data_IF_324303908944
#
_entry.id   IF_324303908944
#
_cell.length_a   1.000
_cell.length_b   1.000
_cell.length_c   1.000
_cell.angle_alpha   90.00
_cell.angle_beta   90.00
_cell.angle_gamma   90.00
#
_symmetry.space_group_name_H-M   'P 1'
#
loop_
_entity.id
_entity.type
_entity.pdbx_description
1 polymer ?
#
# COMPACT_ATOMS: atom_id res chain seq x y z
N UNK A 1 -58.58 37.52 -2.11
CA UNK A 1 -57.38 37.25 -1.02
C UNK A 1 -57.85 35.88 -0.27
N UNK A 2 -56.74 35.16 -1.22
CA UNK A 2 -56.58 34.00 -0.68
C UNK A 2 -55.38 33.38 -0.10
N UNK A 3 -54.65 33.24 0.84
CA UNK A 3 -53.67 33.28 1.66
C UNK A 3 -52.45 32.38 0.71
N UNK A 4 -51.36 32.37 0.41
CA UNK A 4 -50.12 31.66 -0.09
C UNK A 4 -49.59 30.93 1.13
N UNK A 5 -50.40 30.30 1.92
CA UNK A 5 -49.69 29.76 2.81
C UNK A 5 -49.47 27.95 2.73
N UNK A 6 -49.98 27.62 1.53
CA UNK A 6 -49.74 26.02 1.69
C UNK A 6 -48.50 25.35 0.93
N UNK A 7 -47.49 26.82 0.06
CA UNK A 7 -46.51 26.24 -0.85
C UNK A 7 -45.09 26.04 -0.22
N UNK A 8 -45.22 26.44 0.87
CA UNK A 8 -43.38 26.27 1.94
C UNK A 8 -43.38 24.99 2.23
N UNK A 9 -44.61 24.09 2.61
CA UNK A 9 -44.48 22.87 3.44
C UNK A 9 -44.10 21.46 2.83
N UNK A 10 -44.43 21.90 1.20
CA UNK A 10 -44.48 20.57 0.11
C UNK A 10 -42.59 20.47 -0.45
N UNK A 11 -42.42 21.71 -0.61
CA UNK A 11 -41.11 21.61 -1.23
C UNK A 11 -39.51 21.41 -0.12
N UNK A 12 -39.55 21.58 1.16
CA UNK A 12 -39.09 20.97 1.88
C UNK A 12 -38.70 19.55 2.00
N UNK A 13 -39.68 18.76 1.85
CA UNK A 13 -39.78 17.54 1.58
C UNK A 13 -39.40 16.84 0.76
N UNK A 14 -39.45 16.88 -0.69
CA UNK A 14 -38.84 16.35 -1.50
C UNK A 14 -37.56 16.44 -1.56
N UNK A 15 -36.95 17.62 -1.90
CA UNK A 15 -35.59 17.42 -1.22
C UNK A 15 -34.92 16.61 -0.27
N UNK A 16 -35.12 15.77 0.88
CA UNK A 16 -34.41 14.69 1.59
C UNK A 16 -34.44 14.03 1.07
N UNK A 17 -35.69 13.17 0.45
CA UNK A 17 -35.63 12.18 -0.20
C UNK A 17 -34.65 12.07 -1.01
N UNK A 18 -34.64 12.88 -1.52
CA UNK A 18 -33.71 12.27 -3.02
C UNK A 18 -32.36 12.38 -2.96
N UNK A 19 -31.67 12.68 -1.63
CA UNK A 19 -30.29 13.09 -1.48
C UNK A 19 -30.40 11.46 -0.72
N UNK A 20 -31.11 10.35 -0.37
CA UNK A 20 -30.76 8.98 -0.06
C UNK A 20 -30.54 7.74 -1.59
N UNK A 21 -30.99 8.41 -2.50
CA UNK A 21 -30.97 7.45 -3.73
C UNK A 21 -29.75 7.74 -4.60
N UNK A 22 -28.53 7.68 -4.11
CA UNK A 22 -27.34 7.61 -5.14
C UNK A 22 -26.81 6.61 -4.79
N UNK A 23 -27.00 5.21 -6.12
CA UNK A 23 -26.11 4.23 -5.63
C UNK A 23 -24.84 4.53 -5.61
N UNK A 24 -24.18 4.38 -4.96
CA UNK A 24 -22.55 4.63 -5.41
C UNK A 24 -22.39 3.29 -5.66
N UNK A 25 -21.95 3.84 -6.88
CA UNK A 25 -20.94 2.69 -7.91
C UNK A 25 -20.08 2.83 -7.24
N UNK A 26 -19.15 1.91 -6.47
CA UNK A 26 -18.24 1.59 -5.87
C UNK A 26 -17.32 0.59 -7.45
N UNK A 27 -16.97 1.63 -7.91
CA UNK A 27 -15.78 0.52 -8.88
C UNK A 27 -14.96 -0.39 -8.05
N UNK A 28 -15.35 -1.10 -7.88
CA UNK A 28 -15.49 -3.09 -7.63
C UNK A 28 -14.33 -3.46 -8.90
N UNK A 29 -13.17 -3.43 -8.78
CA UNK A 29 -12.01 -4.39 -9.61
C UNK A 29 -12.44 -5.85 -9.33
N UNK A 30 -13.50 -6.32 -9.36
CA UNK A 30 -13.79 -7.84 -9.25
C UNK A 30 -12.86 -8.84 -8.00
N UNK A 31 -12.15 -8.10 -7.30
CA UNK A 31 -11.28 -9.01 -6.00
C UNK A 31 -12.20 -8.90 -4.52
N UNK A 32 -12.62 -10.05 -4.59
CA UNK A 32 -13.20 -10.50 -3.33
C UNK A 32 -12.02 -9.94 -2.12
N UNK A 33 -12.40 -9.01 -0.96
CA UNK A 33 -11.22 -8.41 0.15
C UNK A 33 -12.29 -8.21 1.00
N UNK A 34 -11.55 -8.98 2.38
CA UNK A 34 -12.02 -9.11 3.61
C UNK A 34 -10.94 -8.10 4.44
N UNK A 35 -11.51 -6.83 5.19
CA UNK A 35 -10.50 -5.68 5.80
C UNK A 35 -9.44 -6.56 6.59
N UNK A 36 -8.43 -6.89 6.59
CA UNK A 36 -7.64 -7.19 7.63
C UNK A 36 -7.03 -5.74 8.16
N UNK A 37 -6.58 -5.68 9.88
CA UNK A 37 -6.51 -5.25 10.67
C UNK A 37 -5.64 -5.88 12.13
N UNK A 38 -4.27 -5.17 12.23
CA UNK A 38 -4.08 -6.12 13.63
C UNK A 38 -2.88 -5.57 14.21
N UNK A 39 -2.12 -6.27 15.34
CA UNK A 39 -1.42 -5.72 16.03
C UNK A 39 0.10 -6.32 16.03
N UNK A 40 1.42 -6.56 15.49
CA UNK A 40 2.28 -7.20 15.64
C UNK A 40 3.09 -7.17 16.96
N UNK A 41 2.96 -8.68 17.61
CA UNK A 41 3.56 -8.18 18.85
C UNK A 41 4.99 -9.52 18.98
N UNK A 42 5.76 -9.19 19.50
CA UNK A 42 7.26 -9.70 20.05
C UNK A 42 7.33 -9.65 20.81
N UNK A 43 7.70 -11.00 21.53
CA UNK A 43 7.43 -11.41 23.13
C UNK A 43 6.40 -10.82 23.79
N UNK A 44 5.26 -10.48 23.40
CA UNK A 44 3.99 -10.42 23.86
C UNK A 44 3.87 -8.79 23.79
N UNK A 45 4.88 -8.05 23.61
CA UNK A 45 5.35 -6.31 23.61
C UNK A 45 4.28 -5.82 22.04
N UNK A 46 4.09 -5.13 21.92
CA UNK A 46 3.61 -4.49 20.53
C UNK A 46 5.30 -3.67 19.89
N UNK A 47 5.03 -4.43 18.57
CA UNK A 47 6.75 -3.62 17.92
C UNK A 47 6.41 -2.33 17.31
N UNK A 48 6.54 -1.44 18.64
CA UNK A 48 6.83 -0.14 18.58
C UNK A 48 8.24 0.30 18.66
N UNK A 49 7.68 1.66 18.00
CA UNK A 49 9.25 2.43 17.19
C UNK A 49 9.98 1.68 16.31
N UNK A 50 9.84 1.05 16.09
CA UNK A 50 10.45 -0.42 14.89
C UNK A 50 9.83 -0.13 13.09
N UNK A 51 10.60 0.05 12.33
CA UNK A 51 9.92 0.04 10.88
C UNK A 51 10.03 -1.54 10.99
N UNK A 52 8.90 -1.55 9.70
CA UNK A 52 8.61 -3.37 9.44
C UNK A 52 7.06 -3.01 8.38
N UNK A 53 6.67 -4.40 8.00
CA UNK A 53 6.11 -4.88 6.94
C UNK A 53 5.25 -6.67 7.13
N UNK A 54 3.92 -6.00 7.19
CA UNK A 54 3.60 -7.48 7.08
C UNK A 54 3.16 -8.30 5.76
N UNK A 55 3.27 -9.37 5.40
CA UNK A 55 3.25 -10.09 4.02
C UNK A 55 2.41 -10.63 4.07
N UNK A 56 1.32 -11.12 2.98
CA UNK A 56 0.20 -12.23 3.50
C UNK A 56 0.63 -13.27 1.52
N UNK A 57 1.26 -14.23 1.49
CA UNK A 57 1.40 -14.81 0.34
C UNK A 57 0.27 -15.66 0.42
N UNK A 58 -0.59 -15.87 -0.73
CA UNK A 58 -1.31 -17.28 -0.72
C UNK A 58 -0.79 -18.80 -0.99
N UNK A 59 -1.21 -19.44 0.19
CA UNK A 59 -1.24 -21.07 -0.08
C UNK A 59 -1.67 -21.49 -1.28
N UNK A 60 -0.88 -21.96 -2.26
CA UNK A 60 -1.76 -22.59 -3.27
C UNK A 60 -2.13 -24.38 -3.05
N UNK A 61 -1.01 -24.57 -1.82
CA UNK A 61 -0.98 -26.13 -1.56
C UNK A 61 -2.03 -26.25 -1.08
N UNK A 62 -2.55 -25.14 0.07
CA UNK A 62 -3.66 -25.03 0.62
C UNK A 62 -5.22 -24.30 0.03
N UNK A 63 -5.09 -24.41 -0.91
CA UNK A 63 -6.43 -24.14 -1.74
C UNK A 63 -6.54 -22.26 -1.36
N UNK A 64 -5.37 -21.54 -1.87
CA UNK A 64 -5.82 -20.34 -2.07
C UNK A 64 -5.02 -19.78 -3.79
N UNK A 65 -5.46 -19.69 -4.49
CA UNK A 65 -5.40 -19.60 -5.85
C UNK A 65 -5.09 -18.19 -6.29
N UNK A 66 -5.36 -17.09 -5.36
CA UNK A 66 -5.07 -15.85 -5.10
C UNK A 66 -3.87 -15.53 -5.98
N UNK A 67 -3.58 -14.94 -7.14
CA UNK A 67 -2.36 -14.50 -7.63
C UNK A 67 -1.98 -13.23 -6.47
N UNK A 68 -2.46 -12.72 -6.14
CA UNK A 68 -2.68 -11.49 -5.04
C UNK A 68 -2.10 -11.70 -3.73
N UNK A 69 -0.86 -10.98 -3.81
CA UNK A 69 -0.25 -11.17 -1.95
C UNK A 69 -0.76 -9.57 -1.49
N UNK A 70 -1.17 -9.20 -0.53
CA UNK A 70 -1.74 -8.71 0.48
C UNK A 70 -0.39 -7.85 1.41
N UNK A 71 -0.12 -6.99 1.20
CA UNK A 71 0.95 -6.13 2.02
C UNK A 71 0.45 -5.17 3.34
N UNK A 72 0.86 -4.68 4.23
CA UNK A 72 0.43 -3.81 5.88
C UNK A 72 1.83 -3.66 6.22
N UNK A 73 1.92 -2.22 6.17
CA UNK A 73 3.31 -1.36 7.01
C UNK A 73 2.85 -1.40 8.26
N UNK A 74 3.92 -1.61 8.82
CA UNK A 74 3.45 -1.83 10.48
C UNK A 74 3.92 -0.18 11.19
N UNK A 75 2.70 0.51 11.62
CA UNK A 75 2.95 2.06 11.90
C UNK A 75 3.35 2.03 13.21
N UNK A 76 3.91 3.15 14.02
CA UNK A 76 4.63 3.48 15.39
C UNK A 76 4.11 3.01 16.12
N UNK A 77 2.76 2.42 16.77
CA UNK A 77 1.90 1.64 17.67
C UNK A 77 2.42 -0.18 17.10
N UNK A 78 2.91 0.03 16.23
CA UNK A 78 3.30 -1.61 16.00
C UNK A 78 1.48 -2.40 15.37
N UNK A 79 0.60 -1.51 14.68
CA UNK A 79 -0.58 -1.74 14.22
C UNK A 79 -0.19 -1.95 12.72
N UNK A 80 -0.86 -2.73 12.11
CA UNK A 80 -0.80 -2.71 10.47
C UNK A 80 -2.43 -3.22 10.02
N UNK A 81 -3.03 -2.79 8.62
CA UNK A 81 -3.26 -2.40 8.10
C UNK A 81 -3.17 -3.66 6.65
N UNK A 82 -3.90 -4.22 6.34
CA UNK A 82 -3.24 -5.32 5.11
C UNK A 82 -3.90 -4.38 3.60
N UNK A 83 -3.16 -4.33 2.32
CA UNK A 83 -3.65 -3.69 1.30
C UNK A 83 -3.76 -4.94 0.21
N UNK A 84 -4.33 -4.91 -0.67
CA UNK A 84 -3.87 -5.91 -2.15
C UNK A 84 -4.07 -4.91 -3.05
N UNK A 85 -3.48 -4.52 -4.30
CA UNK A 85 -3.47 -3.96 -5.05
C UNK A 85 -3.79 -2.33 -4.90
N UNK A 86 -3.45 -1.99 -3.71
CA UNK A 86 -3.29 -0.63 -3.16
C UNK A 86 -4.83 -0.59 -3.06
N UNK A 87 -5.83 -1.49 -3.06
CA UNK A 87 -7.13 -0.74 -1.74
C UNK A 87 -7.25 -2.01 -0.75
N UNK A 88 -8.01 -1.70 0.38
CA UNK A 88 -7.65 -2.39 1.82
C UNK A 88 -8.22 -4.00 1.60
N UNK A 89 -7.64 -4.89 2.80
CA UNK A 89 -7.93 -5.95 2.64
C UNK A 89 -7.14 -7.04 2.34
N UNK A 90 -7.45 -8.24 1.82
CA UNK A 90 -7.03 -9.19 1.05
C UNK A 90 -7.90 -10.03 0.91
N UNK A 91 -7.87 -11.31 -0.63
CA UNK A 91 -8.73 -12.39 -0.84
C UNK A 91 -9.07 -13.37 0.45
N UNK A 92 -10.22 -13.58 0.70
CA UNK A 92 -10.43 -14.83 1.40
C UNK A 92 -9.70 -15.93 1.19
N UNK A 93 -8.83 -17.00 1.95
CA UNK A 93 -8.11 -17.89 2.07
C UNK A 93 -7.14 -18.27 2.86
N UNK A 94 -6.23 -19.57 2.58
CA UNK A 94 -5.00 -19.76 3.68
C UNK A 94 -3.97 -19.48 2.88
N UNK A 95 -3.01 -18.21 4.12
CA UNK A 95 -1.87 -17.48 3.79
C UNK A 95 -0.62 -18.04 4.18
N UNK A 96 0.75 -17.93 3.73
CA UNK A 96 1.75 -17.55 4.62
C UNK A 96 2.07 -16.42 4.81
N UNK A 97 2.57 -16.33 6.31
CA UNK A 97 2.49 -14.70 6.83
C UNK A 97 3.81 -14.27 6.91
N UNK A 98 4.27 -13.57 6.43
CA UNK A 98 5.98 -13.22 6.42
C UNK A 98 5.94 -11.58 7.02
N UNK A 99 6.74 -11.62 8.60
CA UNK A 99 6.64 -10.64 9.17
C UNK A 99 8.02 -9.89 9.37
N UNK A 100 8.45 -9.23 8.52
CA UNK A 100 10.09 -8.47 8.54
C UNK A 100 9.69 -7.10 9.35
N UNK A 101 10.80 -7.18 10.38
CA UNK A 101 10.93 -6.12 11.60
C UNK A 101 12.34 -5.70 11.18
N UNK A 102 12.73 -4.42 11.24
CA UNK A 102 14.08 -3.76 11.32
C UNK A 102 14.32 -3.12 12.29
N UNK A 103 15.01 -3.49 13.78
CA UNK A 103 15.25 -2.87 15.21
C UNK A 103 15.78 -1.34 15.02
N UNK A 104 15.17 -0.43 15.82
CA UNK A 104 15.90 0.80 15.42
C UNK A 104 17.37 0.60 16.30
N UNK A 105 17.70 1.38 15.02
CA UNK A 105 19.34 1.87 15.47
C UNK A 105 20.26 0.88 14.42
N UNK A 106 19.58 -0.27 13.49
CA UNK A 106 19.87 -1.05 12.50
C UNK A 106 20.09 -0.37 11.31
N UNK A 107 19.18 0.92 11.11
CA UNK A 107 19.54 1.61 10.06
C UNK A 107 20.96 2.14 9.61
N UNK A 108 21.63 0.98 8.71
CA UNK A 108 22.91 0.90 8.62
C UNK A 108 23.28 2.38 8.13
N UNK A 109 24.07 3.14 8.80
CA UNK A 109 24.53 4.33 7.89
C UNK A 109 24.54 4.85 6.34
N UNK A 110 23.56 5.03 6.18
CA UNK A 110 23.05 5.32 4.87
C UNK A 110 24.42 6.37 3.98
N UNK A 111 25.01 7.21 5.18
CA UNK A 111 26.61 7.48 4.44
C UNK A 111 27.44 6.65 3.69
N UNK A 112 27.64 5.12 4.24
CA UNK A 112 28.39 4.21 4.14
C UNK A 112 27.88 3.45 2.89
N UNK A 113 26.75 3.43 2.18
CA UNK A 113 26.27 2.61 0.88
C UNK A 113 26.44 4.03 -0.16
N UNK A 114 27.13 5.09 -0.16
CA UNK A 114 27.99 5.89 -1.32
C UNK A 114 28.36 4.62 -1.85
N UNK A 115 27.67 4.48 -3.19
CA UNK A 115 28.00 3.24 -4.30
C UNK A 115 29.30 4.19 -4.70
N UNK A 116 30.93 4.13 -4.28
CA UNK A 116 32.29 4.84 -4.48
C UNK A 116 32.26 4.60 -6.48
N UNK A 117 31.10 4.36 -6.97
CA UNK A 117 31.23 3.90 -8.66
C UNK A 117 30.17 4.60 -9.32
N UNK A 118 29.25 5.58 -8.65
CA UNK A 118 28.31 6.23 -9.46
C UNK A 118 28.92 7.33 -10.43
N UNK A 119 30.08 7.73 -10.19
CA UNK A 119 31.01 8.70 -10.89
C UNK A 119 31.64 8.38 -12.24
N UNK A 120 31.80 6.85 -12.25
CA UNK A 120 33.01 5.70 -13.17
C UNK A 120 31.92 5.97 -14.98
N UNK A 121 30.86 6.36 -14.23
CA UNK A 121 30.25 6.04 -15.95
C UNK A 121 29.86 7.28 -17.04
N UNK A 122 30.17 8.14 -16.31
CA UNK A 122 30.19 9.26 -17.63
C UNK A 122 31.60 9.93 -17.15
N UNK A 123 32.33 9.00 -17.60
CA UNK A 123 34.16 9.67 -18.49
C UNK A 123 34.11 10.37 -19.80
N UNK A 124 34.36 11.02 -20.42
CA UNK A 124 34.36 12.49 -21.57
C UNK A 124 34.39 10.90 -22.45
N UNK A 125 34.00 11.25 -23.47
CA UNK A 125 34.47 10.22 -24.57
C UNK A 125 35.28 11.14 -25.63
N UNK A 126 36.48 10.72 -25.42
CA UNK A 126 37.35 11.58 -25.54
C UNK A 126 38.23 10.63 -26.82
N UNK A 127 37.58 11.06 -27.99
CA UNK A 127 38.24 10.62 -29.79
C UNK A 127 39.79 10.44 -29.38
N UNK A 128 39.99 9.10 -29.35
CA UNK A 128 41.63 9.33 -29.38
C UNK A 128 42.55 8.37 -30.55
N UNK A 129 42.95 9.45 -31.91
CA UNK A 129 43.39 9.06 -32.85
C UNK A 129 45.07 8.18 -32.42
N UNK A 130 45.22 6.83 -32.71
CA UNK A 130 46.58 5.86 -32.68
C UNK A 130 46.59 5.94 -34.18
N UNK A 131 47.41 6.92 -34.43
CA UNK A 131 48.18 6.11 -35.89
C UNK A 131 49.17 4.88 -34.95
N UNK A 132 49.12 3.88 -35.61
CA UNK A 132 50.48 2.95 -35.68
C UNK A 132 51.45 2.64 -36.63
N UNK A 133 52.22 2.95 -36.31
CA UNK A 133 53.73 2.83 -36.70
C UNK A 133 54.27 1.21 -37.38
N UNK A 134 54.65 1.70 -38.79
CA UNK A 134 55.48 0.25 -38.88
C UNK A 134 55.51 -1.08 -38.78
N UNK A 135 55.45 -1.92 -39.32
CA UNK A 135 56.16 -2.92 -39.93
C UNK A 135 55.94 -3.44 -41.08
#
# INVERSE_FOLDING_TARGET
MFPLSCWLRKGMLTCVALLLALPAWSCSDGIPRVPIEGTVLVDGKPLVGMTGAVTFIPDKSRGNDSSFRAVGLIDKEGRYTLFTKGKPGAPPGRYKVIVSAVPPGSERDASRLQIRGADAINGPQGSGRRRSPEA
#
